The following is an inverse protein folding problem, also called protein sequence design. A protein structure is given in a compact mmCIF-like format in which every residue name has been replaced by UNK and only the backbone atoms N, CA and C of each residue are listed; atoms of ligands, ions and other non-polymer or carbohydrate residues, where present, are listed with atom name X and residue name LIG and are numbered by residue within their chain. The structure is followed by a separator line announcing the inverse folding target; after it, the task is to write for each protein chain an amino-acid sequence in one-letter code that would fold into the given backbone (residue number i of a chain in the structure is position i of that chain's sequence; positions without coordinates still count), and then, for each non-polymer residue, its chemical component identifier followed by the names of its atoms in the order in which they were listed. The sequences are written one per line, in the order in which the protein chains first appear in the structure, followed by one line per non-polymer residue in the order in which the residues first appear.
data_IF_107993647610
#
_entry.id   IF_107993647610
#
_cell.length_a   1.000
_cell.length_b   1.000
_cell.length_c   1.000
_cell.angle_alpha   90.00
_cell.angle_beta   90.00
_cell.angle_gamma   90.00
#
_symmetry.space_group_name_H-M   'P 1'
#
loop_
_entity.id
_entity.type
_entity.pdbx_description
1 polymer ?
#
# COMPACT_ATOMS: atom_id res chain seq x y z
N UNK A 1 -34.72 -4.73 -34.16
CA UNK A 1 -34.74 -6.23 -33.21
C UNK A 1 -33.25 -6.51 -33.21
N UNK A 2 -32.47 -7.14 -34.24
CA UNK A 2 -30.92 -7.87 -34.14
C UNK A 2 -30.32 -7.23 -33.67
N UNK A 3 -30.04 -5.40 -34.33
CA UNK A 3 -28.97 -4.57 -33.55
C UNK A 3 -28.80 -4.32 -32.78
N UNK A 4 -29.99 -4.77 -31.50
CA UNK A 4 -30.07 -4.70 -29.34
C UNK A 4 -29.54 -5.72 -29.38
N UNK A 5 -29.66 -6.60 -29.85
CA UNK A 5 -28.92 -8.15 -29.28
C UNK A 5 -27.40 -8.44 -29.62
N UNK A 6 -26.73 -7.48 -31.30
CA UNK A 6 -25.68 -7.42 -31.40
C UNK A 6 -24.41 -6.60 -30.66
N UNK A 7 -25.55 -5.40 -30.12
CA UNK A 7 -24.64 -4.15 -29.09
C UNK A 7 -24.68 -4.94 -28.01
N UNK A 8 -25.98 -5.20 -27.27
CA UNK A 8 -26.04 -6.07 -26.11
C UNK A 8 -24.79 -6.90 -25.83
N UNK A 9 -24.12 -8.24 -26.92
CA UNK A 9 -22.99 -8.81 -27.06
C UNK A 9 -21.12 -8.42 -26.92
N UNK A 10 -21.92 -6.98 -27.72
CA UNK A 10 -20.28 -6.60 -27.77
C UNK A 10 -19.87 -6.02 -26.69
N UNK A 11 -21.08 -5.22 -26.16
CA UNK A 11 -20.52 -4.77 -24.69
C UNK A 11 -20.77 -5.55 -23.68
N UNK A 12 -21.21 -6.60 -23.49
CA UNK A 12 -20.39 -8.18 -22.21
C UNK A 12 -19.45 -8.46 -22.76
N UNK A 13 -18.78 -8.31 -23.79
CA UNK A 13 -17.68 -8.97 -24.53
C UNK A 13 -16.53 -8.09 -23.87
N UNK A 14 -16.53 -6.67 -24.31
CA UNK A 14 -16.00 -5.58 -23.72
C UNK A 14 -15.46 -5.36 -22.24
N UNK A 15 -16.57 -6.04 -21.47
CA UNK A 15 -16.83 -6.03 -19.95
C UNK A 15 -16.12 -7.07 -19.73
N UNK A 16 -15.99 -8.12 -20.39
CA UNK A 16 -15.14 -9.68 -20.00
C UNK A 16 -13.94 -9.19 -20.10
N UNK A 17 -13.40 -8.42 -21.64
CA UNK A 17 -12.56 -8.11 -21.42
C UNK A 17 -11.54 -6.97 -20.59
N UNK A 18 -12.49 -6.07 -20.11
CA UNK A 18 -11.58 -5.50 -19.00
C UNK A 18 -11.39 -5.86 -17.82
N UNK A 19 -12.11 -6.69 -17.13
CA UNK A 19 -12.32 -7.69 -16.15
C UNK A 19 -11.29 -8.20 -16.01
N UNK A 20 -10.75 -9.02 -17.27
CA UNK A 20 -9.55 -9.91 -17.34
C UNK A 20 -8.48 -9.13 -17.15
N UNK A 21 -7.69 -8.07 -17.65
CA UNK A 21 -6.73 -7.08 -17.31
C UNK A 21 -6.53 -6.37 -16.05
N UNK A 22 -7.60 -6.54 -15.18
CA UNK A 22 -7.44 -5.73 -13.66
C UNK A 22 -6.75 -6.70 -12.72
N UNK A 23 -5.36 -6.48 -13.10
CA UNK A 23 -4.79 -7.46 -11.67
C UNK A 23 -5.32 -7.05 -10.20
N UNK A 24 -5.03 -7.96 -9.32
CA UNK A 24 -5.59 -7.34 -7.92
C UNK A 24 -4.39 -6.36 -7.19
N UNK A 25 -4.69 -5.25 -6.90
CA UNK A 25 -3.94 -4.90 -6.11
C UNK A 25 -3.67 -5.28 -4.77
N UNK A 26 -2.71 -5.96 -4.06
CA UNK A 26 -1.68 -6.55 -3.06
C UNK A 26 -1.24 -4.95 -2.51
N UNK A 27 -2.17 -4.86 -1.11
CA UNK A 27 -1.19 -3.78 -0.73
C UNK A 27 -0.23 -4.37 -0.13
N UNK A 28 1.13 -3.15 0.07
CA UNK A 28 2.62 -3.78 0.45
C UNK A 28 2.86 -3.70 1.60
N UNK A 29 3.93 -5.07 2.37
CA UNK A 29 4.01 -5.34 3.30
C UNK A 29 5.08 -3.79 4.47
N UNK A 30 3.83 -3.87 4.97
CA UNK A 30 5.23 -2.76 5.92
C UNK A 30 5.86 -2.93 7.12
N UNK A 31 6.75 -2.38 7.18
CA UNK A 31 7.70 -1.08 6.54
C UNK A 31 8.19 -1.43 5.16
N UNK A 32 7.61 -0.69 3.83
CA UNK A 32 8.42 -1.12 3.01
C UNK A 32 9.44 0.24 2.47
N UNK A 33 10.01 0.89 3.88
CA UNK A 33 10.62 2.26 3.88
C UNK A 33 11.21 2.65 5.07
N UNK A 34 12.42 2.87 5.54
CA UNK A 34 12.88 3.25 6.56
C UNK A 34 12.02 4.41 7.45
N UNK A 35 11.19 4.25 8.50
CA UNK A 35 10.52 4.87 9.39
C UNK A 35 11.31 5.98 10.47
N UNK A 36 11.14 7.33 10.14
CA UNK A 36 11.35 8.39 10.87
C UNK A 36 10.95 8.42 12.54
N UNK A 37 11.69 8.11 13.26
CA UNK A 37 11.36 8.51 14.43
C UNK A 37 11.76 9.72 15.15
N UNK A 38 10.75 10.76 15.18
CA UNK A 38 10.83 12.13 15.52
C UNK A 38 10.68 12.70 16.98
N UNK A 39 12.04 13.22 17.45
CA UNK A 39 12.35 13.18 18.93
C UNK A 39 12.11 14.72 19.06
N UNK A 40 11.10 15.49 19.44
CA UNK A 40 10.53 17.29 19.43
C UNK A 40 11.52 17.69 20.74
N UNK A 41 12.93 16.87 21.13
CA UNK A 41 14.31 17.14 21.67
C UNK A 41 15.60 17.63 21.39
N UNK A 42 16.45 18.48 22.34
CA UNK A 42 17.61 18.63 22.11
C UNK A 42 18.36 17.13 21.82
N UNK A 43 19.36 16.57 21.19
CA UNK A 43 19.69 15.22 21.16
C UNK A 43 20.62 15.12 22.09
N UNK A 44 21.13 13.92 22.75
CA UNK A 44 21.42 13.42 24.30
C UNK A 44 20.86 13.47 25.28
N UNK A 45 19.28 14.12 25.44
CA UNK A 45 18.29 14.16 26.28
C UNK A 45 18.02 12.52 26.68
N UNK A 46 17.48 12.55 28.18
CA UNK A 46 16.56 11.33 28.30
C UNK A 46 15.76 10.79 26.88
N UNK A 47 14.97 11.92 26.48
CA UNK A 47 13.87 11.68 25.61
C UNK A 47 14.63 10.91 24.14
N UNK A 48 16.13 11.55 23.56
CA UNK A 48 16.81 11.26 22.52
C UNK A 48 17.40 9.79 22.86
N UNK A 49 17.52 9.37 24.13
CA UNK A 49 18.20 8.00 24.90
C UNK A 49 17.18 6.73 24.44
N UNK A 50 16.39 7.57 24.77
CA UNK A 50 15.11 6.32 24.84
C UNK A 50 14.73 5.79 23.96
N UNK A 51 14.15 7.39 22.71
CA UNK A 51 13.95 6.90 21.17
C UNK A 51 15.03 6.05 20.42
N UNK A 52 16.27 5.79 20.98
CA UNK A 52 17.71 5.18 20.27
C UNK A 52 17.08 3.95 20.53
N UNK A 53 17.06 3.41 22.12
CA UNK A 53 16.64 2.26 22.69
C UNK A 53 15.86 1.79 21.79
N UNK A 54 14.22 2.36 21.83
CA UNK A 54 13.55 1.77 21.14
C UNK A 54 13.04 1.81 19.63
N UNK A 55 14.05 2.71 19.04
CA UNK A 55 14.25 2.48 17.93
C UNK A 55 15.03 1.48 17.29
N UNK A 56 16.15 1.18 18.10
CA UNK A 56 16.92 -0.35 17.68
C UNK A 56 15.82 -1.63 17.61
N UNK A 57 15.25 -1.59 19.21
CA UNK A 57 14.16 -2.85 18.97
C UNK A 57 13.18 -2.63 17.94
N UNK A 58 12.97 -1.56 17.76
CA UNK A 58 11.77 -1.44 17.07
C UNK A 58 12.01 -2.30 15.16
N UNK A 59 13.20 -1.73 15.03
CA UNK A 59 13.71 -2.12 13.35
C UNK A 59 13.72 -3.88 13.61
N UNK A 60 14.25 -4.37 14.69
CA UNK A 60 14.31 -5.74 14.81
C UNK A 60 12.59 -6.31 15.02
N UNK A 61 11.79 -5.42 15.26
CA UNK A 61 10.63 -6.34 15.25
C UNK A 61 9.33 -6.56 13.82
N UNK A 62 9.88 -5.22 12.96
CA UNK A 62 9.52 -4.81 12.02
C UNK A 62 10.02 -5.40 10.58
#
# INVERSE_FOLDING_TARGET
MKTIWQAASSMALAFLAVSLVTAPASAQPYPNKPIRLIVPYPPGGGNDTFARLIGNKLSERL
#
